data_IF_460643461064
#
_entry.id   IF_460643461064
#
_cell.length_a   1.000
_cell.length_b   1.000
_cell.length_c   1.000
_cell.angle_alpha   90.00
_cell.angle_beta   90.00
_cell.angle_gamma   90.00
#
_symmetry.space_group_name_H-M   'P 1'
#
loop_
_entity.id
_entity.type
_entity.pdbx_description
1 polymer ?
#
# COMPACT_ATOMS: atom_id res chain seq x y z
N UNK A 1 26.35 -6.60 -6.66
CA UNK A 1 25.08 -6.31 -6.19
C UNK A 1 25.10 -7.10 -5.11
N UNK A 2 24.84 -7.08 -3.53
CA UNK A 2 24.89 -7.83 -2.62
C UNK A 2 23.82 -8.39 -2.32
N UNK A 3 23.87 -10.05 -2.48
CA UNK A 3 22.89 -10.58 -2.10
C UNK A 3 22.33 -10.74 -1.32
N UNK A 4 21.57 -9.45 -1.15
CA UNK A 4 20.52 -9.11 -0.03
C UNK A 4 19.62 -10.41 0.45
N UNK A 5 19.99 -11.68 1.03
CA UNK A 5 19.03 -12.75 1.08
C UNK A 5 17.97 -12.14 2.01
N UNK A 6 16.89 -11.61 1.02
CA UNK A 6 14.88 -11.92 2.14
C UNK A 6 15.04 -13.03 2.40
N UNK A 7 14.44 -13.61 3.38
CA UNK A 7 13.15 -14.42 3.95
C UNK A 7 12.68 -14.01 3.49
N UNK A 8 12.14 -15.97 3.08
CA UNK A 8 10.95 -16.02 1.91
C UNK A 8 9.62 -15.06 2.40
N UNK A 9 9.82 -14.90 3.82
CA UNK A 9 8.15 -14.17 4.51
C UNK A 9 8.50 -12.61 3.68
N UNK A 10 9.67 -12.25 3.79
CA UNK A 10 9.83 -10.74 3.17
C UNK A 10 9.85 -10.91 1.90
N UNK A 11 10.15 -11.59 1.45
CA UNK A 11 9.93 -11.53 -0.15
C UNK A 11 8.22 -11.38 -0.91
N UNK A 12 7.65 -12.64 0.22
CA UNK A 12 6.24 -12.27 0.08
C UNK A 12 5.46 -10.84 0.20
N UNK A 13 6.19 -10.47 1.20
CA UNK A 13 5.40 -9.28 2.17
C UNK A 13 6.20 -7.99 0.74
N UNK A 14 7.20 -7.72 0.22
CA UNK A 14 8.09 -6.86 -0.54
C UNK A 14 7.10 -7.21 -2.39
N UNK A 15 6.95 -8.30 -2.66
CA UNK A 15 7.06 -8.43 -3.60
C UNK A 15 5.23 -8.49 -4.04
N UNK A 16 4.77 -9.22 -2.89
CA UNK A 16 3.28 -9.30 -3.02
C UNK A 16 2.20 -8.18 -1.99
N UNK A 17 2.37 -8.40 -0.86
CA UNK A 17 1.76 -7.47 0.11
C UNK A 17 1.78 -6.18 -0.07
N UNK A 18 3.05 -5.61 -0.25
CA UNK A 18 3.16 -3.93 -0.55
C UNK A 18 3.08 -3.56 -1.85
N UNK A 19 3.15 -4.17 -3.22
CA UNK A 19 2.20 -3.25 -4.30
C UNK A 19 0.65 -3.33 -3.78
N UNK A 20 0.00 -4.96 -3.34
CA UNK A 20 -1.87 -5.08 -3.53
C UNK A 20 -2.05 -3.72 -2.97
N UNK A 21 -1.42 -3.14 -0.88
CA UNK A 21 -1.85 -2.23 -0.16
C UNK A 21 -1.55 -1.08 -1.24
N UNK A 22 -0.32 -1.15 -1.95
CA UNK A 22 -0.48 0.09 -2.79
C UNK A 22 -1.28 0.49 -4.09
N UNK A 23 -1.73 -0.53 -4.63
CA UNK A 23 -2.79 -0.23 -5.52
C UNK A 23 -4.35 -0.53 -5.27
N UNK A 24 -4.10 -0.76 -3.51
CA UNK A 24 -5.39 -0.81 -3.09
C UNK A 24 -5.87 0.68 -2.50
N UNK A 25 -4.63 1.04 -1.74
CA UNK A 25 -4.69 2.69 -1.63
C UNK A 25 -5.14 4.03 -2.99
N UNK A 26 -4.51 3.26 -3.94
CA UNK A 26 -4.44 3.93 -5.29
C UNK A 26 -6.03 4.13 -5.48
N UNK A 27 -6.66 2.92 -6.05
CA UNK A 27 -7.84 2.54 -6.29
C UNK A 27 -8.95 3.14 -5.24
N UNK A 28 -8.69 3.57 -4.15
CA UNK A 28 -9.60 4.65 -2.89
C UNK A 28 -9.27 5.85 -3.23
N UNK A 29 -8.15 6.28 -3.38
CA UNK A 29 -7.70 7.56 -3.57
C UNK A 29 -8.85 8.11 -4.81
N UNK A 30 -8.50 7.10 -6.06
CA UNK A 30 -9.24 7.57 -7.37
C UNK A 30 -10.84 7.80 -6.71
N UNK A 31 -10.93 6.40 -6.52
CA UNK A 31 -12.76 6.49 -6.31
C UNK A 31 -13.51 8.10 -5.51
N UNK A 32 -12.08 8.43 -4.17
CA UNK A 32 -12.50 9.86 -3.62
C UNK A 32 -12.37 10.91 -4.80
N UNK A 33 -11.48 10.73 -5.90
CA UNK A 33 -11.09 11.96 -6.99
C UNK A 33 -12.36 11.94 -8.04
N UNK A 34 -12.40 10.69 -8.41
CA UNK A 34 -13.46 10.87 -9.62
C UNK A 34 -14.95 10.13 -9.39
N UNK A 35 -15.69 10.67 -8.03
CA UNK A 35 -16.84 10.50 -7.56
C UNK A 35 -17.84 9.25 -8.41
N UNK A 36 -16.88 8.20 -8.59
CA UNK A 36 -17.16 6.81 -9.33
C UNK A 36 -16.27 5.66 -9.35
N UNK A 37 -16.78 4.48 -9.97
CA UNK A 37 -16.25 3.51 -10.02
C UNK A 37 -14.95 3.64 -11.11
N UNK A 38 -13.20 4.08 -10.60
CA UNK A 38 -12.94 3.80 -12.07
C UNK A 38 -12.49 3.87 -12.52
N UNK A 39 -12.61 3.77 -14.35
CA UNK A 39 -12.23 2.69 -15.24
C UNK A 39 -11.38 2.06 -15.38
N UNK A 40 -11.84 0.89 -15.45
CA UNK A 40 -10.91 -0.55 -15.51
C UNK A 40 -9.63 -0.79 -15.87
N UNK A 41 -9.73 -0.16 -17.14
CA UNK A 41 -8.31 0.61 -17.81
C UNK A 41 -7.25 1.44 -16.94
N UNK A 42 -7.73 2.33 -16.09
CA UNK A 42 -6.92 2.63 -15.24
C UNK A 42 -7.24 2.13 -14.00
N UNK A 43 -7.64 1.14 -13.29
CA UNK A 43 -7.17 0.22 -12.07
C UNK A 43 -5.88 -0.77 -12.88
N UNK A 44 -6.56 -1.89 -13.60
CA UNK A 44 -5.28 -2.43 -14.77
C UNK A 44 -3.73 -1.48 -14.40
N UNK A 45 -3.94 -0.10 -14.50
CA UNK A 45 -2.74 0.66 -15.08
C UNK A 45 -1.78 0.76 -13.95
N UNK A 46 -2.78 1.39 -12.37
CA UNK A 46 -2.63 1.24 -11.77
C UNK A 46 -1.67 0.08 -10.76
N UNK A 47 -2.24 -0.74 -10.86
CA UNK A 47 -1.71 -2.37 -10.90
C UNK A 47 -0.60 -2.57 -11.04
N UNK A 48 -0.72 -2.92 -12.39
CA UNK A 48 0.74 -3.27 -13.02
C UNK A 48 1.39 -2.46 -12.81
N UNK A 49 1.69 -0.43 -12.66
CA UNK A 49 2.22 0.35 -12.34
C UNK A 49 2.72 0.11 -10.89
N UNK A 50 2.22 -0.43 -10.21
CA UNK A 50 2.56 -0.18 -8.69
C UNK A 50 3.33 -1.79 -8.42
N UNK A 51 3.00 -2.81 -9.61
CA UNK A 51 3.75 -4.02 -9.08
C UNK A 51 5.00 -4.06 -10.05
N UNK A 52 5.50 -3.05 -11.10
CA UNK A 52 6.53 -3.03 -11.63
C UNK A 52 7.38 -2.15 -11.13
N UNK A 53 6.73 -0.66 -10.39
CA UNK A 53 7.28 0.24 -9.52
C UNK A 53 8.10 -0.11 -8.73
N UNK A 54 7.26 -0.91 -7.55
CA UNK A 54 8.12 -1.70 -6.52
C UNK A 54 9.10 -2.87 -7.05
N UNK A 55 8.86 -3.57 -7.85
CA UNK A 55 9.63 -4.15 -8.39
C UNK A 55 11.05 -3.48 -8.43
N UNK A 56 11.24 -2.94 -9.71
CA UNK A 56 12.45 -1.60 -9.37
C UNK A 56 12.48 -1.12 -8.37
N UNK A 57 11.99 -0.50 -7.21
CA UNK A 57 12.24 -0.07 -6.37
C UNK A 57 13.53 -1.17 -5.45
N UNK A 58 12.71 -2.26 -5.27
CA UNK A 58 13.63 -3.58 -4.39
C UNK A 58 14.97 -4.00 -5.10
N UNK A 59 14.53 -4.03 -6.46
CA UNK A 59 15.81 -4.04 -7.61
C UNK A 59 17.17 -3.03 -7.08
N UNK A 60 16.54 -1.49 -6.65
CA UNK A 60 17.93 -1.02 -6.52
C UNK A 60 18.11 -0.44 -5.68
N UNK A 61 16.67 -0.78 -4.08
CA UNK A 61 17.60 -0.13 -3.04
C UNK A 61 16.91 -0.76 -2.31
N UNK A 62 17.23 -2.56 -1.84
CA UNK A 62 17.24 -3.47 -1.16
C UNK A 62 17.67 -3.37 0.28
N UNK A 63 18.35 -2.36 0.40
CA UNK A 63 18.48 -2.19 1.92
C UNK A 63 17.50 -1.34 3.01
N UNK A 64 16.78 -0.43 2.06
CA UNK A 64 15.54 0.10 2.49
C UNK A 64 14.14 -0.81 2.75
N UNK A 65 14.05 -2.12 2.04
CA UNK A 65 13.32 -3.28 2.29
C UNK A 65 13.51 -4.24 3.49
N UNK A 66 15.04 -4.25 3.78
CA UNK A 66 15.24 -4.64 4.97
C UNK A 66 14.93 -4.27 6.13
N UNK A 67 15.40 -2.98 6.11
CA UNK A 67 15.36 -2.36 7.56
C UNK A 67 13.88 -2.40 7.82
N UNK A 68 13.50 -3.02 8.05
CA UNK A 68 11.96 -3.48 8.46
C UNK A 68 11.71 -2.29 9.97
N UNK A 69 10.39 -2.12 10.27
CA UNK A 69 10.63 -1.24 11.37
C UNK A 69 11.26 -1.61 13.20
N UNK A 70 11.85 -0.21 12.88
CA UNK A 70 12.86 -0.37 14.19
C UNK A 70 12.38 -1.17 15.54
N UNK A 71 13.03 -2.60 15.88
CA UNK A 71 12.88 -3.14 17.02
C UNK A 71 12.27 -2.43 17.93
N UNK A 72 12.74 -1.14 18.57
CA UNK A 72 12.05 -0.35 19.00
C UNK A 72 11.50 0.90 18.27
N UNK A 73 10.27 0.82 18.10
CA UNK A 73 9.35 1.83 17.36
C UNK A 73 9.14 2.89 18.44
N UNK A 74 9.90 4.71 17.84
CA UNK A 74 9.51 5.85 18.81
C UNK A 74 8.04 5.91 19.59
N UNK A 75 7.88 7.02 20.09
CA UNK A 75 6.28 6.87 20.33
C UNK A 75 5.99 7.49 19.36
N UNK A 76 6.44 8.52 18.67
CA UNK A 76 5.84 9.08 17.50
C UNK A 76 5.33 8.04 16.53
N UNK A 77 5.91 6.89 16.32
CA UNK A 77 6.15 6.25 15.03
C UNK A 77 4.72 5.20 15.83
N UNK A 78 4.71 5.10 16.87
CA UNK A 78 3.32 4.29 17.67
C UNK A 78 1.99 5.15 17.03
N UNK A 79 2.06 6.35 17.79
CA UNK A 79 1.10 7.46 17.35
C UNK A 79 1.17 7.40 16.00
N UNK A 80 1.55 7.83 15.16
CA UNK A 80 1.61 7.70 13.33
C UNK A 80 1.02 6.62 13.07
N UNK A 81 1.43 5.27 13.62
CA UNK A 81 1.12 3.89 13.22
C UNK A 81 -0.73 3.90 13.46
N UNK A 82 -1.34 4.27 15.00
CA UNK A 82 -2.56 4.04 15.13
C UNK A 82 -3.40 5.46 14.65
N UNK A 83 -2.79 6.36 14.05
CA UNK A 83 -3.49 7.87 13.36
C UNK A 83 -3.90 7.11 11.90
N UNK A 84 -2.91 6.25 11.24
CA UNK A 84 -3.02 5.71 9.63
C UNK A 84 -4.06 4.86 10.20
N UNK A 85 -3.80 3.77 10.99
CA UNK A 85 -5.49 2.82 10.66
C UNK A 85 -6.37 3.72 11.30
N UNK A 86 -6.81 4.82 11.94
CA UNK A 86 -8.22 5.23 12.56
C UNK A 86 -8.27 6.11 11.01
N UNK A 87 -7.38 6.92 10.32
CA UNK A 87 -7.60 7.19 8.93
C UNK A 87 -8.08 6.19 8.11
N UNK A 88 -7.69 5.08 7.81
CA UNK A 88 -8.15 4.16 7.02
C UNK A 88 -8.96 3.55 7.26
N UNK A 89 -9.53 2.91 8.44
CA UNK A 89 -10.55 2.49 9.16
C UNK A 89 -12.03 3.72 8.74
N UNK A 90 -11.60 5.18 8.84
CA UNK A 90 -12.77 5.95 8.28
C UNK A 90 -13.19 5.86 6.80
N UNK A 91 -11.80 6.31 6.40
CA UNK A 91 -12.37 6.06 4.70
C UNK A 91 -12.77 4.93 4.69
N UNK A 92 -12.79 4.03 5.00
CA UNK A 92 -13.28 2.45 4.74
C UNK A 92 -14.35 2.38 5.02
N UNK A 93 -14.72 2.84 5.87
CA UNK A 93 -16.42 3.36 6.48
C UNK A 93 -16.65 4.10 5.66
N UNK A 94 -16.39 5.17 5.09
CA UNK A 94 -16.99 6.18 4.14
C UNK A 94 -17.15 5.71 2.87
N UNK A 95 -16.23 5.08 2.44
CA UNK A 95 -16.72 3.85 0.98
C UNK A 95 -17.80 3.43 1.39
N UNK A 96 -17.77 2.41 2.42
CA UNK A 96 -18.44 1.36 2.58
C UNK A 96 -20.18 1.99 2.34
N UNK A 97 -20.08 3.17 3.32
CA UNK A 97 -21.34 3.97 3.44
C UNK A 97 -21.73 4.65 1.71
N UNK A 98 -20.75 5.45 1.42
CA UNK A 98 -21.06 5.34 -0.18
C UNK A 98 -22.00 4.73 -1.16
N UNK A 99 -20.75 3.29 -0.96
CA UNK A 99 -21.05 2.28 -1.82
C UNK A 99 -22.61 1.48 -1.69
N UNK A 100 -22.99 1.13 -0.62
CA UNK A 100 -23.83 0.24 0.05
C UNK A 100 -25.27 0.99 0.57
N UNK A 101 -25.34 2.53 1.20
CA UNK A 101 -25.97 3.03 1.61
C UNK A 101 -26.65 4.09 0.77
N UNK A 102 -25.73 4.95 0.01
CA UNK A 102 -26.34 5.93 -1.41
C UNK A 102 -26.49 5.43 -2.36
N UNK A 103 -26.15 4.37 -3.57
CA UNK A 103 -26.18 3.94 -4.50
C UNK A 103 -27.48 2.86 -4.11
#
# INVERSE_FOLDING_TARGET
MADVSLTKKEKRRVYLYRPVMMSAAGFVTLILLEVGWPNPVSLFGIMTGFFIGNFLAVKWKPEAVKNGPSKKPSKKQKVGRVVSYILLGTIFFVLLVRFFILI
#
